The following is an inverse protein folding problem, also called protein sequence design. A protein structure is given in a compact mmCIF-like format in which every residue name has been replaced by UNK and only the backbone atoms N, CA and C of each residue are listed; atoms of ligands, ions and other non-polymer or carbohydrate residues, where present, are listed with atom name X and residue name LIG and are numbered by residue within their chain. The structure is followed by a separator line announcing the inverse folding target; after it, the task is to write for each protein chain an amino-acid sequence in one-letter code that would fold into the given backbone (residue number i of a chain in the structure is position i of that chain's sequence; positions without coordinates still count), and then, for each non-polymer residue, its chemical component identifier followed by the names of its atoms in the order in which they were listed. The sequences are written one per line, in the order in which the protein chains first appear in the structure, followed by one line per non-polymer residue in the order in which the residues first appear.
data_IF_906521664330
#
_entry.id   IF_906521664330
#
_cell.length_a   1.000
_cell.length_b   1.000
_cell.length_c   1.000
_cell.angle_alpha   90.00
_cell.angle_beta   90.00
_cell.angle_gamma   90.00
#
_symmetry.space_group_name_H-M   'P 1'
#
loop_
_entity.id
_entity.type
_entity.pdbx_description
1 polymer ?
#
# COMPACT_ATOMS: atom_id res chain seq x y z
N UNK A 1 -16.63 11.31 4.25
CA UNK A 1 -16.58 9.98 3.87
C UNK A 1 -16.49 8.83 5.57
N UNK A 2 -16.93 8.22 5.44
CA UNK A 2 -16.92 7.27 6.52
C UNK A 2 -15.78 5.93 5.88
N UNK A 3 -14.18 6.25 6.08
CA UNK A 3 -13.81 5.22 5.53
C UNK A 3 -13.82 4.05 6.49
N UNK A 4 -14.36 2.66 5.90
CA UNK A 4 -14.19 1.41 6.73
C UNK A 4 -12.77 0.71 6.45
N UNK A 5 -12.49 -0.19 7.42
CA UNK A 5 -11.18 -0.75 7.02
C UNK A 5 -11.55 -1.45 6.30
N UNK A 6 -12.11 -2.27 5.40
CA UNK A 6 -12.27 -2.82 4.28
C UNK A 6 -11.96 -2.09 3.02
N UNK A 7 -12.72 -1.02 2.82
CA UNK A 7 -12.05 0.01 1.73
C UNK A 7 -10.90 0.22 2.11
N UNK A 8 -10.22 0.40 3.56
CA UNK A 8 -8.83 0.92 3.10
C UNK A 8 -7.75 -0.01 2.71
N UNK A 9 -8.00 -1.50 3.45
CA UNK A 9 -7.52 -2.43 2.90
C UNK A 9 -7.70 -3.01 1.11
N UNK A 10 -8.69 -2.52 1.01
CA UNK A 10 -9.29 -2.64 -0.56
C UNK A 10 -8.51 -1.35 -1.32
N UNK A 11 -8.49 -0.11 -1.14
CA UNK A 11 -7.45 0.48 -1.77
C UNK A 11 -5.82 0.47 -1.63
N UNK A 12 -5.95 0.28 -0.74
CA UNK A 12 -4.50 -0.73 -0.51
C UNK A 12 -3.50 -1.64 -1.41
N UNK A 13 -4.26 -2.72 -0.97
CA UNK A 13 -4.18 -3.73 -2.37
C UNK A 13 -4.39 -2.62 -4.22
N UNK A 14 -5.49 -2.32 -4.47
CA UNK A 14 -5.44 -1.58 -5.69
C UNK A 14 -4.32 -0.96 -6.26
N UNK A 15 -3.86 0.31 -4.96
CA UNK A 15 -2.56 1.18 -5.10
C UNK A 15 -1.42 0.34 -5.55
N UNK A 16 -1.11 -1.12 -4.83
CA UNK A 16 -0.33 -1.88 -4.82
C UNK A 16 0.02 -2.67 -6.74
N UNK A 17 -1.39 -2.86 -6.77
CA UNK A 17 -1.68 -3.13 -8.29
C UNK A 17 -1.64 -2.29 -9.00
N UNK A 18 -1.79 -1.19 -9.01
CA UNK A 18 -1.54 -0.08 -9.67
C UNK A 18 0.04 0.20 -10.13
N UNK A 19 0.78 0.10 -8.98
CA UNK A 19 1.83 0.04 -8.79
C UNK A 19 3.03 -0.74 -9.40
N UNK A 20 2.81 -2.28 -9.46
CA UNK A 20 3.43 -3.11 -10.28
C UNK A 20 2.64 -3.01 -11.98
N UNK A 21 1.88 -2.79 -12.08
CA UNK A 21 1.56 -2.44 -13.23
C UNK A 21 2.39 -1.33 -13.79
N UNK A 22 2.21 -0.09 -13.65
CA UNK A 22 3.09 1.13 -13.73
C UNK A 22 4.88 0.41 -14.10
N UNK A 23 5.09 -0.22 -13.27
CA UNK A 23 6.47 -0.58 -13.35
C UNK A 23 6.66 -1.60 -14.44
N UNK A 24 5.78 -2.46 -14.65
CA UNK A 24 5.93 -3.02 -15.65
C UNK A 24 5.77 -2.48 -17.24
N UNK A 25 4.96 -1.60 -17.05
CA UNK A 25 4.91 -0.63 -18.16
C UNK A 25 5.87 0.39 -18.58
N UNK A 26 7.24 0.91 -17.38
CA UNK A 26 7.92 1.49 -17.39
C UNK A 26 8.82 0.29 -17.95
N UNK A 27 9.31 -0.73 -17.80
CA UNK A 27 10.19 -2.09 -18.27
C UNK A 27 9.87 -2.09 -19.36
N UNK A 28 8.69 -2.72 -19.99
CA UNK A 28 8.61 -2.83 -21.38
C UNK A 28 8.29 -1.78 -22.48
N UNK A 29 8.46 -0.44 -21.95
CA UNK A 29 9.12 0.67 -22.88
C UNK A 29 10.73 0.35 -23.01
N UNK A 30 10.91 0.05 -22.06
CA UNK A 30 12.88 0.31 -21.47
C UNK A 30 14.02 -1.03 -21.70
N UNK A 31 13.31 -1.80 -22.54
CA UNK A 31 13.88 -3.20 -22.87
C UNK A 31 15.34 -2.55 -23.48
N UNK A 32 16.84 -3.12 -22.88
CA UNK A 32 18.04 -2.79 -23.48
C UNK A 32 18.43 -1.67 -22.96
N UNK A 33 17.94 -0.47 -22.23
CA UNK A 33 18.70 0.36 -21.90
C UNK A 33 19.33 0.01 -20.55
N UNK A 34 20.58 0.60 -20.77
CA UNK A 34 21.62 1.05 -19.38
C UNK A 34 20.84 1.74 -18.27
N UNK A 35 21.13 0.78 -17.10
CA UNK A 35 20.89 1.99 -15.61
C UNK A 35 21.49 2.96 -15.74
N UNK A 36 20.49 3.77 -15.41
CA UNK A 36 21.02 5.39 -15.15
C UNK A 36 20.58 5.68 -13.66
N UNK A 37 21.17 7.22 -13.34
CA UNK A 37 21.22 7.93 -12.23
C UNK A 37 19.91 7.72 -11.51
N UNK A 38 18.76 8.41 -12.53
CA UNK A 38 17.69 8.46 -12.79
C UNK A 38 16.75 7.28 -12.46
N UNK A 39 17.03 6.03 -12.81
CA UNK A 39 16.39 5.15 -12.83
C UNK A 39 16.29 4.73 -11.05
N UNK A 40 17.94 4.84 -10.46
CA UNK A 40 17.44 4.56 -8.76
C UNK A 40 17.08 5.80 -7.98
N UNK A 41 16.82 7.13 -8.91
CA UNK A 41 15.86 7.97 -7.91
C UNK A 41 14.69 8.01 -8.36
N UNK A 42 13.95 7.38 -9.54
CA UNK A 42 12.70 6.98 -9.55
C UNK A 42 12.45 5.98 -8.71
N UNK A 43 13.11 4.64 -8.64
CA UNK A 43 12.89 3.51 -7.38
C UNK A 43 12.49 4.21 -6.41
N UNK A 44 13.46 4.77 -5.60
CA UNK A 44 13.49 5.22 -4.45
C UNK A 44 12.18 6.59 -4.56
N UNK A 45 12.22 7.37 -5.01
CA UNK A 45 10.93 8.62 -5.48
C UNK A 45 9.34 7.26 -5.19
N UNK A 46 9.72 6.88 -5.73
CA UNK A 46 8.23 5.74 -5.90
C UNK A 46 8.20 5.00 -4.21
N UNK A 47 9.20 4.62 -4.24
CA UNK A 47 9.25 3.55 -2.89
C UNK A 47 8.96 4.53 -1.19
N UNK A 48 9.01 6.00 -1.48
CA UNK A 48 8.99 6.75 -0.51
C UNK A 48 7.43 7.48 -0.64
N UNK A 49 6.87 7.75 -2.08
CA UNK A 49 5.35 8.14 -1.88
C UNK A 49 4.94 6.99 -1.65
N UNK A 50 4.73 5.53 -2.05
CA UNK A 50 4.23 4.68 -1.80
C UNK A 50 4.19 4.25 -0.05
N UNK A 51 5.40 4.71 1.16
CA UNK A 51 4.99 4.19 2.21
C UNK A 51 4.29 5.36 2.67
N UNK A 52 4.21 7.32 1.93
CA UNK A 52 3.49 8.06 2.38
C UNK A 52 1.99 7.58 1.95
N UNK A 53 1.67 6.89 0.99
CA UNK A 53 0.26 6.65 0.42
C UNK A 53 -0.57 5.42 1.26
N UNK A 54 0.43 4.55 2.02
CA UNK A 54 0.09 3.65 3.05
C UNK A 54 0.19 4.42 4.30
N UNK A 55 1.01 5.36 4.49
CA UNK A 55 1.10 5.80 5.74
C UNK A 55 -0.68 6.51 6.09
N UNK A 56 -1.03 7.09 5.07
CA UNK A 56 -2.26 7.70 4.92
C UNK A 56 -3.78 7.17 5.30
N UNK A 57 -3.32 6.02 4.32
CA UNK A 57 -4.41 4.78 3.89
C UNK A 57 -4.67 4.34 5.34
N UNK A 58 -3.58 3.58 6.29
CA UNK A 58 -3.13 3.40 7.14
C UNK A 58 -3.83 4.09 8.51
N UNK A 59 -3.22 4.98 8.73
CA UNK A 59 -2.91 6.13 9.89
C UNK A 59 -3.64 7.01 9.89
N UNK A 60 -4.23 7.17 8.59
CA UNK A 60 -5.14 8.60 8.99
C UNK A 60 -6.49 8.61 9.80
N UNK A 61 -7.19 7.59 9.91
CA UNK A 61 -8.29 6.94 10.43
C UNK A 61 -7.62 6.86 12.08
N UNK A 62 -7.11 6.43 12.40
CA UNK A 62 -6.02 5.77 13.52
C UNK A 62 -6.26 6.97 14.14
N UNK A 63 -5.33 7.77 13.61
CA UNK A 63 -4.82 9.39 14.11
C UNK A 63 -5.88 10.40 14.81
N UNK A 64 -7.18 10.23 13.47
CA UNK A 64 -8.21 11.14 14.23
C UNK A 64 -8.86 10.63 15.13
N UNK A 65 -9.07 9.58 15.49
CA UNK A 65 -9.65 8.73 16.42
C UNK A 65 -8.70 9.00 17.81
N UNK A 66 -7.71 9.05 17.46
CA UNK A 66 -6.58 9.30 18.78
C UNK A 66 -6.99 10.98 19.44
N UNK A 67 -6.58 11.59 18.15
CA UNK A 67 -7.24 12.97 18.69
C UNK A 67 -8.31 13.06 18.89
N UNK A 68 -9.54 12.69 19.10
CA UNK A 68 -10.70 12.33 19.30
C UNK A 68 -10.81 11.82 21.06
N UNK A 69 -9.62 11.33 21.46
CA UNK A 69 -9.14 10.80 22.93
C UNK A 69 -10.10 8.92 22.91
N UNK A 70 -10.48 8.93 21.66
CA UNK A 70 -11.23 7.07 21.40
C UNK A 70 -9.95 5.76 20.86
N UNK A 71 -9.37 6.17 22.23
CA UNK A 71 -7.49 5.04 22.35
C UNK A 71 -8.26 3.91 21.64
N UNK A 72 -8.95 3.15 22.20
CA UNK A 72 -9.63 2.00 21.96
C UNK A 72 -10.17 1.78 20.81
N UNK A 73 -10.73 2.73 20.08
CA UNK A 73 -11.39 2.39 18.48
C UNK A 73 -10.12 2.53 17.52
N UNK A 74 -9.28 3.64 18.37
CA UNK A 74 -8.19 3.57 17.32
C UNK A 74 -7.65 2.29 16.94
N UNK A 75 -6.82 2.01 18.41
CA UNK A 75 -6.26 0.83 17.95
C UNK A 75 -7.31 -0.80 17.20
N UNK A 76 -8.54 -0.71 17.58
CA UNK A 76 -9.14 -1.71 16.91
C UNK A 76 -9.43 -1.46 15.33
N UNK A 77 -9.80 0.21 14.79
CA UNK A 77 -9.67 0.19 13.85
C UNK A 77 -8.24 -0.06 13.20
N UNK A 78 -6.97 0.43 13.77
CA UNK A 78 -5.97 0.06 12.94
C UNK A 78 -5.75 -1.83 12.36
N UNK A 79 -6.16 -2.34 14.05
CA UNK A 79 -5.68 -3.72 13.75
C UNK A 79 -6.66 -4.61 13.00
N UNK A 80 -8.16 -3.89 12.79
CA UNK A 80 -8.78 -4.22 11.90
C UNK A 80 -7.96 -4.38 10.47
N UNK A 81 -7.61 -3.15 9.92
CA UNK A 81 -6.82 -2.74 8.87
C UNK A 81 -5.58 -3.64 8.48
N UNK A 82 -5.01 -3.77 9.32
CA UNK A 82 -3.68 -4.79 9.47
C UNK A 82 -4.31 -5.65 8.67
N UNK A 83 -4.89 -6.32 9.88
CA UNK A 83 -5.51 -7.99 9.87
C UNK A 83 -6.14 -8.23 8.50
N UNK A 84 -6.90 -6.95 7.76
CA UNK A 84 -7.34 -7.63 6.62
C UNK A 84 -6.44 -7.42 5.30
N UNK A 85 -5.18 -6.16 5.83
CA UNK A 85 -4.57 -6.51 4.70
C UNK A 85 -3.59 -7.60 4.74
N UNK A 86 -3.04 -8.37 6.06
CA UNK A 86 -2.29 -9.34 5.96
C UNK A 86 -3.27 -10.52 5.07
N UNK A 87 -4.52 -10.80 5.97
CA UNK A 87 -5.34 -12.00 4.60
C UNK A 87 -5.12 -11.78 2.91
N UNK A 88 -4.95 -10.33 2.77
CA UNK A 88 -4.68 -9.99 1.33
C UNK A 88 -3.48 -10.68 0.70
N UNK A 89 -2.27 -10.24 2.10
CA UNK A 89 -1.17 -9.89 1.66
C UNK A 89 -1.01 -12.40 1.59
N UNK A 90 -1.50 -12.69 2.13
CA UNK A 90 -1.83 -14.57 2.25
C UNK A 90 -1.98 -14.71 1.57
N UNK A 91 -3.07 -14.23 0.62
CA UNK A 91 -3.68 -14.74 -0.03
C UNK A 91 -2.70 -14.75 -1.25
N UNK A 92 -2.33 -13.12 -1.71
CA UNK A 92 -1.20 -13.12 -2.92
C UNK A 92 -0.12 -14.12 -2.67
N UNK A 93 0.30 -14.19 -1.53
CA UNK A 93 1.42 -15.40 -1.28
C UNK A 93 1.19 -16.69 -1.63
N UNK A 94 -0.01 -17.12 -1.16
CA UNK A 94 -0.57 -18.72 -1.52
C UNK A 94 -0.83 -18.56 -3.35
N UNK A 95 -1.01 -17.44 -3.79
CA UNK A 95 -1.57 -17.11 -5.33
C UNK A 95 -0.13 -17.50 -6.30
N UNK A 96 0.98 -17.08 -5.27
CA UNK A 96 2.23 -16.82 -6.29
C UNK A 96 3.24 -17.83 -6.04
N UNK A 97 2.66 -18.95 -4.86
CA UNK A 97 3.07 -19.90 -4.63
C UNK A 97 3.06 -21.56 -5.71
N UNK A 98 1.31 -20.97 -6.15
CA UNK A 98 0.31 -21.93 -6.81
C UNK A 98 0.93 -21.49 -8.07
N UNK A 99 1.73 -20.59 -8.71
CA UNK A 99 1.86 -20.49 -10.02
C UNK A 99 3.26 -21.31 -10.15
#
# INVERSE_FOLDING_TARGET
MKWSPLINAGAAAAYIALVVLFMNFIQSLRHDTPDTLFDGMGVISLLVFSAAVMAFLFFYQPVVLLVENKKAEALSFFLKTLGMFGLILVVVLALAILQ
#
